data_IF_890348794634
#
_entry.id   IF_890348794634
#
_cell.length_a   1.000
_cell.length_b   1.000
_cell.length_c   1.000
_cell.angle_alpha   90.00
_cell.angle_beta   90.00
_cell.angle_gamma   90.00
#
_symmetry.space_group_name_H-M   'P 1'
#
loop_
_entity.id
_entity.type
_entity.pdbx_description
1 polymer ?
#
# COMPACT_ATOMS: atom_id res chain seq x y z
N UNK A 1 18.58 11.55 9.17
CA UNK A 1 18.46 10.45 10.51
C UNK A 1 17.61 9.19 10.13
N UNK A 2 17.62 7.77 10.63
CA UNK A 2 16.68 6.85 10.39
C UNK A 2 15.57 6.75 12.16
N UNK A 3 15.24 6.59 11.76
CA UNK A 3 13.84 6.13 13.16
C UNK A 3 14.14 5.49 13.75
N UNK A 4 14.07 5.35 15.26
CA UNK A 4 14.60 4.05 16.32
C UNK A 4 13.63 3.16 15.75
N UNK A 5 13.99 1.66 15.64
CA UNK A 5 13.94 0.82 15.35
C UNK A 5 13.01 0.14 16.64
N UNK A 6 11.09 -0.08 15.43
CA UNK A 6 10.24 0.14 16.77
C UNK A 6 9.31 -1.59 16.04
N UNK A 7 8.85 -2.95 17.42
CA UNK A 7 8.01 -3.54 16.58
C UNK A 7 6.51 -2.91 17.88
N UNK A 8 5.77 -2.77 17.12
CA UNK A 8 4.87 -2.48 18.09
C UNK A 8 3.14 -3.28 17.79
N UNK A 9 2.21 -3.35 18.46
CA UNK A 9 1.23 -4.38 18.29
C UNK A 9 -0.30 -3.22 18.72
N UNK A 10 -1.36 -3.12 17.35
CA UNK A 10 -2.55 -2.51 17.27
C UNK A 10 -3.67 -3.92 17.55
N UNK A 11 -4.93 -3.30 17.75
CA UNK A 11 -5.51 -4.31 17.47
C UNK A 11 -7.21 -3.41 17.20
N UNK A 12 -7.27 -1.95 16.59
CA UNK A 12 -7.99 -0.92 16.45
C UNK A 12 -7.59 -0.40 14.98
N UNK A 13 -8.97 -0.14 14.26
CA UNK A 13 -8.78 0.45 13.27
C UNK A 13 -8.38 1.59 13.22
N UNK A 14 -8.26 2.57 13.90
CA UNK A 14 -8.12 3.61 14.30
C UNK A 14 -6.41 3.89 14.41
N UNK A 15 -6.24 2.87 14.91
CA UNK A 15 -4.59 2.68 15.27
C UNK A 15 -3.99 1.96 13.93
N UNK A 16 -4.73 0.90 13.28
CA UNK A 16 -4.33 0.91 12.46
C UNK A 16 -4.13 1.66 11.07
N UNK A 17 -5.04 2.37 11.07
CA UNK A 17 -5.05 3.04 9.79
C UNK A 17 -3.64 4.62 10.54
N UNK A 18 -3.65 4.78 11.65
CA UNK A 18 -2.53 5.08 12.42
C UNK A 18 -1.05 5.07 12.03
N UNK A 19 -0.64 3.65 11.83
CA UNK A 19 0.09 2.76 11.48
C UNK A 19 0.39 2.96 10.49
N UNK A 20 -0.99 2.98 8.79
CA UNK A 20 -0.41 3.45 7.82
C UNK A 20 -0.06 4.95 7.44
N UNK A 21 -0.53 5.92 8.24
CA UNK A 21 -0.58 7.07 7.96
C UNK A 21 0.97 7.06 8.42
N UNK A 22 1.69 6.68 9.19
CA UNK A 22 3.09 6.96 9.99
C UNK A 22 4.38 6.23 9.32
N UNK A 23 3.61 5.14 8.41
CA UNK A 23 4.57 4.68 7.41
C UNK A 23 4.77 4.70 6.56
N UNK A 24 3.42 5.19 5.61
CA UNK A 24 3.41 6.30 4.46
C UNK A 24 4.27 7.60 4.71
N UNK A 25 4.10 8.15 5.55
CA UNK A 25 5.08 9.45 5.72
C UNK A 25 6.85 9.29 6.14
N UNK A 26 7.27 7.73 6.19
CA UNK A 26 8.17 7.58 6.31
C UNK A 26 8.73 7.84 5.19
N UNK A 27 8.30 6.80 4.09
CA UNK A 27 8.58 6.05 2.54
C UNK A 27 9.26 7.39 2.27
N UNK A 28 10.06 7.17 1.35
CA UNK A 28 11.37 7.68 0.69
C UNK A 28 11.55 7.02 -1.11
N UNK A 29 11.41 6.10 -1.04
CA UNK A 29 11.20 5.60 -2.25
C UNK A 29 10.69 4.64 -2.75
N UNK A 30 9.69 3.66 -1.92
CA UNK A 30 8.68 2.85 -2.78
C UNK A 30 7.74 2.68 -1.53
N UNK A 31 6.24 2.61 -1.95
CA UNK A 31 5.52 1.65 -0.99
C UNK A 31 4.76 0.65 -1.77
N UNK A 32 4.59 -0.52 -1.12
CA UNK A 32 3.91 -1.72 -1.73
C UNK A 32 2.87 -1.84 -0.51
N UNK A 33 1.65 -2.09 -1.46
CA UNK A 33 0.69 -2.51 -0.59
C UNK A 33 -0.06 -3.76 -1.36
N UNK A 34 -0.58 -4.70 -0.33
CA UNK A 34 -1.42 -5.90 -0.08
C UNK A 34 -2.58 -5.75 0.23
N UNK A 35 -3.59 -5.82 -0.29
CA UNK A 35 -5.18 -5.65 0.12
C UNK A 35 -6.27 -6.48 -0.68
N UNK A 36 -7.15 -6.72 -0.17
CA UNK A 36 -8.44 -6.58 -0.31
C UNK A 36 -9.19 -5.54 -1.55
N UNK A 37 -8.86 -4.34 -1.26
CA UNK A 37 -9.78 -3.49 -1.37
C UNK A 37 -9.63 -1.81 -0.86
N UNK A 38 -8.60 -1.78 0.16
CA UNK A 38 -8.19 -0.62 0.98
C UNK A 38 -8.85 -0.08 1.45
N UNK A 39 -10.54 -0.45 1.56
CA UNK A 39 -11.24 -0.10 2.40
C UNK A 39 -11.01 0.55 3.88
N UNK A 40 -10.38 -0.43 4.61
CA UNK A 40 -10.03 0.34 5.82
C UNK A 40 -8.23 0.50 6.05
N UNK A 41 -7.89 1.18 5.41
CA UNK A 41 -6.55 1.57 5.30
C UNK A 41 -6.15 3.28 5.66
N UNK A 42 -6.94 3.69 5.45
CA UNK A 42 -7.10 5.03 5.31
C UNK A 42 -6.58 5.71 4.51
N UNK A 43 -6.18 4.98 3.29
CA UNK A 43 -5.30 5.89 2.23
C UNK A 43 -6.00 6.52 1.08
N UNK A 44 -7.67 6.42 1.19
CA UNK A 44 -8.55 7.26 0.56
C UNK A 44 -8.67 8.73 1.21
N UNK A 45 -8.45 9.06 2.71
CA UNK A 45 -8.22 10.29 3.18
C UNK A 45 -7.86 11.50 2.29
N UNK A 46 -8.15 12.66 2.86
CA UNK A 46 -7.40 13.84 2.16
C UNK A 46 -6.01 13.88 2.60
N UNK A 47 -5.36 13.74 3.80
CA UNK A 47 -4.06 14.11 4.11
C UNK A 47 -3.55 12.63 3.56
N UNK A 48 -3.66 11.56 2.77
CA UNK A 48 -3.10 10.90 2.69
C UNK A 48 -2.79 10.69 1.11
N UNK A 49 -4.04 11.39 0.49
CA UNK A 49 -3.57 11.78 -0.70
C UNK A 49 -2.88 13.16 -0.88
N UNK A 50 -2.84 13.82 0.23
CA UNK A 50 -1.57 14.86 -0.42
C UNK A 50 -0.25 14.31 0.34
N UNK A 51 -0.33 12.93 1.13
CA UNK A 51 1.13 12.57 1.63
C UNK A 51 1.49 12.01 0.09
N UNK A 52 0.65 10.99 -0.61
CA UNK A 52 0.99 10.22 -1.94
C UNK A 52 1.19 10.83 -2.97
N UNK A 53 0.88 12.34 -3.02
CA UNK A 53 1.06 13.04 -4.13
C UNK A 53 2.64 13.84 -3.78
N UNK A 54 2.99 14.09 -2.31
CA UNK A 54 4.29 14.53 -2.35
C UNK A 54 5.43 13.81 -2.40
N UNK A 55 5.12 12.18 -2.11
CA UNK A 55 6.35 11.21 -2.22
C UNK A 55 6.38 10.98 -3.61
N UNK A 56 4.82 11.07 -4.36
CA UNK A 56 5.84 10.58 -6.03
C UNK A 56 5.90 12.08 -6.68
N UNK A 57 5.70 13.50 -6.45
CA UNK A 57 6.81 14.33 -6.47
C UNK A 57 8.04 13.95 -6.52
N UNK A 58 8.45 13.92 -4.78
CA UNK A 58 9.89 13.95 -4.15
C UNK A 58 10.93 13.32 -5.12
N UNK A 59 10.61 11.93 -6.00
CA UNK A 59 11.43 11.72 -6.76
C UNK A 59 11.02 10.87 -8.15
N UNK A 60 11.65 11.38 -9.01
CA UNK A 60 11.59 10.89 -10.53
C UNK A 60 11.03 9.42 -10.31
N UNK A 61 11.87 8.30 -9.50
CA UNK A 61 11.91 6.71 -9.63
C UNK A 61 11.07 6.62 -8.53
N UNK A 62 10.41 7.03 -7.76
CA UNK A 62 9.52 7.39 -6.20
C UNK A 62 8.48 6.04 -6.80
N UNK A 63 7.97 5.14 -6.53
CA UNK A 63 6.94 3.84 -7.26
C UNK A 63 5.76 3.88 -6.12
N UNK A 64 4.67 3.68 -6.01
CA UNK A 64 3.85 2.86 -5.36
C UNK A 64 2.84 1.87 -6.00
N UNK A 65 3.12 0.39 -5.69
CA UNK A 65 2.65 -0.55 -6.16
C UNK A 65 1.84 -1.13 -5.41
N UNK A 66 0.56 -1.62 -5.90
CA UNK A 66 -0.49 -2.11 -4.90
C UNK A 66 -1.10 -3.15 -5.91
N UNK A 67 -1.15 -4.27 -4.97
CA UNK A 67 -2.20 -5.64 -5.15
C UNK A 67 -3.26 -5.58 -4.93
N UNK A 68 -4.35 -5.60 -5.24
CA UNK A 68 -6.04 -5.99 -4.62
C UNK A 68 -6.84 -6.98 -5.36
N UNK A 69 -7.69 -7.52 -4.52
CA UNK A 69 -8.36 -8.30 -4.90
C UNK A 69 -9.66 -7.84 -5.96
N UNK A 70 -10.61 -6.73 -5.45
CA UNK A 70 -11.11 -5.80 -5.44
C UNK A 70 -10.93 -4.69 -6.50
N UNK A 71 -10.25 -4.51 -7.89
CA UNK A 71 -10.23 -3.29 -7.76
C UNK A 71 -11.39 -2.65 -8.23
N UNK A 72 -12.48 -3.08 -8.93
CA UNK A 72 -13.75 -2.29 -8.86
C UNK A 72 -14.19 -1.41 -7.94
N UNK A 73 -13.87 -2.04 -6.55
CA UNK A 73 -14.64 -1.52 -5.30
C UNK A 73 -13.31 -0.60 -4.98
N UNK A 74 -11.87 -0.56 -5.44
CA UNK A 74 -11.34 0.34 -5.05
C UNK A 74 -11.64 1.86 -5.82
N UNK A 75 -12.18 1.19 -7.63
CA UNK A 75 -12.24 2.55 -8.09
C UNK A 75 -13.30 3.38 -7.62
N UNK A 76 -14.71 2.52 -7.26
CA UNK A 76 -16.23 2.92 -6.61
C UNK A 76 -15.27 3.71 -5.48
N UNK A 77 -14.93 3.32 -4.70
CA UNK A 77 -14.71 3.72 -3.56
C UNK A 77 -13.45 4.69 -3.22
N UNK A 78 -12.46 5.11 -4.16
CA UNK A 78 -11.17 5.70 -3.83
C UNK A 78 -11.28 6.56 -4.83
N UNK A 79 -11.98 7.65 -4.98
CA UNK A 79 -11.92 8.77 -5.76
C UNK A 79 -10.61 9.54 -5.95
N UNK A 80 -10.29 10.10 -4.83
CA UNK A 80 -8.65 10.49 -4.29
C UNK A 80 -7.55 10.07 -4.63
N UNK A 81 -7.50 8.45 -4.28
CA UNK A 81 -6.58 7.19 -4.87
C UNK A 81 -6.50 7.88 -6.54
N UNK A 82 -7.72 7.15 -7.09
CA UNK A 82 -8.18 7.48 -8.49
C UNK A 82 -7.19 8.59 -9.07
N UNK A 83 -7.90 10.12 -8.65
CA UNK A 83 -7.04 11.21 -8.83
C UNK A 83 -5.32 11.27 -8.88
N UNK A 84 -4.92 10.64 -7.80
CA UNK A 84 -3.74 10.62 -8.00
C UNK A 84 -2.90 9.49 -8.93
N UNK A 85 -3.58 8.47 -9.03
CA UNK A 85 -2.88 7.70 -10.50
C UNK A 85 -2.93 8.29 -11.73
N UNK A 86 -3.93 9.54 -12.03
CA UNK A 86 -4.43 9.96 -13.25
C UNK A 86 -3.04 11.01 -12.93
N UNK A 87 -2.65 11.80 -12.15
CA UNK A 87 -1.43 12.74 -12.40
C UNK A 87 0.27 12.22 -12.04
N UNK A 88 0.03 10.73 -11.34
CA UNK A 88 1.10 10.12 -11.54
C UNK A 88 1.18 8.76 -12.15
N UNK A 89 0.72 8.73 -13.58
CA UNK A 89 0.43 7.46 -14.10
C UNK A 89 1.96 6.43 -13.82
N UNK A 90 2.65 7.21 -13.62
CA UNK A 90 4.51 6.36 -13.82
C UNK A 90 4.42 5.65 -12.58
N UNK A 91 3.70 6.27 -11.40
CA UNK A 91 4.67 6.20 -9.99
C UNK A 91 3.39 5.43 -9.52
N UNK A 92 2.28 5.18 -9.86
CA UNK A 92 1.44 4.43 -9.20
C UNK A 92 0.63 3.74 -10.08
N UNK A 93 0.78 2.14 -9.27
CA UNK A 93 0.22 1.08 -10.71
C UNK A 93 -0.26 -0.28 -9.71
N UNK A 94 -1.53 -0.20 -10.21
CA UNK A 94 -2.49 -1.51 -9.64
C UNK A 94 -2.66 -2.35 -10.48
N UNK A 95 -2.52 -3.44 -9.80
CA UNK A 95 -3.18 -4.98 -10.66
C UNK A 95 -3.56 -5.76 -9.12
N UNK A 96 -4.47 -6.96 -9.73
CA UNK A 96 -5.29 -7.51 -9.86
C UNK A 96 -5.11 -8.58 -9.03
N UNK A 97 -5.00 -9.44 -7.69
CA UNK A 97 -4.81 -10.81 -7.34
C UNK A 97 -5.34 -11.70 -8.16
N UNK A 98 -4.82 -12.61 -8.90
CA UNK A 98 -5.19 -14.31 -9.57
C UNK A 98 -6.37 -14.55 -8.60
N UNK A 99 -7.60 -15.12 -9.11
CA UNK A 99 -8.67 -15.99 -8.57
C UNK A 99 -8.32 -17.13 -7.79
N UNK A 100 -6.83 -17.59 -7.92
CA UNK A 100 -6.55 -19.04 -7.08
C UNK A 100 -6.16 -18.22 -5.63
N UNK A 101 -5.56 -16.97 -5.53
CA UNK A 101 -4.89 -16.46 -4.36
C UNK A 101 -6.20 -15.49 -3.49
N UNK A 102 -7.29 -14.96 -4.51
CA UNK A 102 -8.33 -14.42 -3.48
C UNK A 102 -8.48 -14.76 -2.05
N UNK A 103 -8.33 -16.10 -2.00
CA UNK A 103 -8.43 -16.55 -0.24
C UNK A 103 -7.79 -15.92 0.38
N UNK A 104 -6.65 -15.43 0.26
CA UNK A 104 -5.07 -14.86 1.02
C UNK A 104 -6.12 -13.62 1.78
N UNK A 105 -5.88 -14.00 3.10
CA UNK A 105 -6.77 -12.57 3.91
C UNK A 105 -5.23 -11.25 4.68
N UNK A 106 -4.60 -11.63 4.59
CA UNK A 106 -3.28 -10.48 5.36
C UNK A 106 -3.44 -9.41 4.72
N UNK A 107 -3.04 -8.42 5.23
CA UNK A 107 -3.17 -7.15 4.67
C UNK A 107 -1.88 -6.51 4.74
N UNK A 108 -1.30 -5.85 3.76
CA UNK A 108 0.23 -5.64 4.51
C UNK A 108 0.61 -4.11 3.71
N UNK A 109 1.39 -3.27 4.06
CA UNK A 109 2.06 -1.93 3.51
C UNK A 109 3.17 -1.78 3.84
N UNK A 110 4.39 -1.76 2.93
CA UNK A 110 5.47 -1.24 3.44
C UNK A 110 6.46 -0.77 2.22
N UNK A 111 6.86 0.04 3.43
CA UNK A 111 7.87 1.16 2.64
C UNK A 111 9.44 0.83 2.95
N UNK A 112 9.95 1.20 1.70
CA UNK A 112 11.54 1.17 1.08
C UNK A 112 12.33 -0.41 1.97
N UNK A 113 11.51 -0.84 1.83
CA UNK A 113 11.72 -2.71 2.38
C UNK A 113 12.24 -2.46 3.81
N UNK A 114 11.95 -1.71 4.85
CA UNK A 114 12.71 -1.47 5.82
C UNK A 114 11.30 -1.16 7.21
N UNK A 115 9.91 -0.54 6.40
CA UNK A 115 9.42 -0.69 7.73
C UNK A 115 7.92 -1.70 7.05
N UNK A 116 6.78 -1.54 7.92
CA UNK A 116 5.44 -2.58 7.58
C UNK A 116 4.60 -2.27 8.71
N UNK A 117 3.64 -2.57 7.77
CA UNK A 117 2.12 -2.37 8.53
C UNK A 117 1.71 -3.73 8.34
N UNK A 118 1.48 -4.30 9.34
CA UNK A 118 0.90 -6.19 8.74
C UNK A 118 -0.36 -6.18 9.39
N UNK A 119 -1.38 -6.26 8.77
CA UNK A 119 -2.68 -7.13 9.20
C UNK A 119 -3.25 -8.57 8.99
N UNK A 120 -3.38 -8.84 10.40
CA UNK A 120 -2.95 -10.36 9.94
C UNK A 120 -3.53 -10.74 9.60
N UNK A 121 -5.54 -10.60 9.19
CA UNK A 121 -6.62 -11.17 8.58
C UNK A 121 -7.85 -9.81 8.54
N UNK A 122 -7.91 -9.61 6.88
CA UNK A 122 -8.84 -8.55 6.41
C UNK A 122 -9.99 -8.51 6.95
N UNK A 123 -10.75 -8.90 7.68
CA UNK A 123 -11.80 -9.11 8.44
C UNK A 123 -11.96 -8.64 10.13
N UNK A 124 -10.19 -8.33 10.67
CA UNK A 124 -10.15 -7.97 11.44
C UNK A 124 -8.70 -6.69 11.91
N UNK A 125 -8.89 -5.70 12.99
CA UNK A 125 -8.37 -4.92 12.80
C UNK A 125 -6.65 -5.44 13.35
N UNK A 126 -6.54 -6.25 14.26
CA UNK A 126 -5.25 -6.80 14.81
C UNK A 126 -3.90 -6.76 13.64
N UNK A 127 -2.61 -6.40 13.82
CA UNK A 127 -1.90 -6.28 13.35
C UNK A 127 -0.80 -6.17 14.34
N UNK A 128 0.22 -5.89 13.41
CA UNK A 128 1.98 -5.00 14.13
C UNK A 128 2.17 -4.11 12.93
N UNK A 129 3.07 -2.83 13.57
CA UNK A 129 3.71 -1.86 12.80
C UNK A 129 5.04 -2.03 13.27
N UNK A 130 6.43 -2.35 12.21
CA UNK A 130 7.69 -2.92 12.23
C UNK A 130 8.18 -1.88 11.49
N UNK A 131 9.13 -0.73 12.58
CA UNK A 131 9.73 0.74 11.79
C UNK A 131 11.10 -0.03 11.85
N UNK A 132 11.97 0.10 11.13
CA UNK A 132 13.56 0.11 10.65
C UNK A 132 13.74 -1.68 11.28
N UNK A 133 13.21 -2.09 10.85
CA UNK A 133 13.30 -3.68 10.96
C UNK A 133 13.49 -4.31 9.32
N UNK A 134 14.55 -4.23 8.47
CA UNK A 134 14.65 -4.44 7.07
C UNK A 134 14.72 -6.27 7.25
N UNK A 135 15.36 -6.70 8.01
CA UNK A 135 15.53 -8.06 8.08
C UNK A 135 14.17 -9.37 8.29
N UNK A 136 13.41 -8.25 9.62
CA UNK A 136 11.78 -9.04 9.07
C UNK A 136 10.72 -8.11 7.87
N UNK A 137 11.31 -7.14 7.39
CA UNK A 137 10.43 -7.05 6.42
C UNK A 137 10.58 -7.43 4.90
N UNK A 138 12.11 -7.78 5.21
CA UNK A 138 12.47 -8.45 3.99
C UNK A 138 11.52 -9.84 3.41
N UNK A 139 11.52 -10.65 4.13
CA UNK A 139 10.56 -11.40 4.12
C UNK A 139 8.82 -11.29 3.16
N UNK A 140 8.43 -10.34 3.57
CA UNK A 140 6.92 -9.49 3.56
C UNK A 140 7.69 -9.07 2.07
N UNK A 141 8.55 -8.17 1.81
CA UNK A 141 8.83 -7.85 0.58
C UNK A 141 8.93 -8.99 -0.28
N UNK A 142 9.54 -9.82 0.04
CA UNK A 142 9.68 -11.36 -1.19
C UNK A 142 8.55 -11.86 -1.48
N UNK A 143 7.35 -11.83 -0.36
CA UNK A 143 6.02 -12.17 -0.82
C UNK A 143 4.96 -11.23 -1.36
N UNK A 144 5.80 -9.67 -2.01
CA UNK A 144 5.12 -9.05 -2.29
C UNK A 144 5.38 -9.25 -3.74
N UNK A 145 6.64 -9.48 -3.70
CA UNK A 145 7.16 -9.53 -4.95
C UNK A 145 6.09 -10.76 -6.09
N UNK A 146 5.98 -12.02 -5.40
CA UNK A 146 5.61 -13.09 -5.54
C UNK A 146 4.00 -12.56 -6.19
N UNK A 147 3.26 -11.63 -5.29
CA UNK A 147 2.12 -11.41 -5.85
C UNK A 147 2.35 -10.64 -6.95
N UNK A 148 3.13 -9.80 -6.87
CA UNK A 148 2.94 -8.80 -8.02
C UNK A 148 3.10 -9.47 -9.39
N UNK A 149 4.42 -10.65 -9.64
CA UNK A 149 4.87 -11.54 -10.89
C UNK A 149 3.47 -11.87 -11.06
N UNK A 150 2.27 -12.42 -10.12
CA UNK A 150 0.87 -13.67 -10.56
C UNK A 150 -0.14 -12.50 -11.01
N UNK A 151 0.15 -11.21 -10.22
CA UNK A 151 -1.00 -10.55 -10.72
C UNK A 151 -1.09 -9.64 -11.87
N UNK A 152 -2.57 -9.64 -12.41
CA UNK A 152 -2.45 -8.60 -13.73
C UNK A 152 -2.67 -7.12 -14.03
N UNK A 153 -2.55 -6.37 -14.68
CA UNK A 153 -2.97 -4.72 -14.44
C UNK A 153 -4.06 -4.43 -14.46
N UNK A 154 -4.26 -3.17 -13.50
CA UNK A 154 -5.66 -3.14 -13.24
C UNK A 154 -5.54 -1.49 -12.80
N UNK A 155 -6.97 -1.44 -12.81
CA UNK A 155 -7.04 0.15 -12.96
C UNK A 155 -6.05 1.08 -13.71
N UNK A 156 -5.88 1.11 -15.14
CA UNK A 156 -4.95 1.40 -15.95
C UNK A 156 -5.60 2.83 -15.71
N UNK A 157 -4.47 3.90 -16.06
CA UNK A 157 -4.64 5.28 -16.16
C UNK A 157 -4.86 5.69 -17.59
N UNK A 158 -6.19 6.09 -17.77
CA UNK A 158 -6.49 6.12 -19.21
C UNK A 158 -5.90 7.65 -19.57
N UNK A 159 -4.76 7.02 -20.64
CA UNK A 159 -4.27 8.08 -20.69
C UNK A 159 -5.15 8.28 -22.33
N UNK A 160 -6.15 9.48 -22.37
CA UNK A 160 -6.63 9.44 -23.47
C UNK A 160 -5.66 10.03 -24.71
N UNK A 161 -4.45 8.96 -24.94
CA UNK A 161 -3.26 9.76 -25.71
C UNK A 161 -4.10 9.00 -27.10
N UNK A 162 -4.88 9.65 -26.82
CA UNK A 162 -5.67 9.50 -29.22
C UNK A 162 -5.20 10.18 -29.64
#
# INVERSE_FOLDING_TARGET
MNPTPLESRFDTYAAYRQAVADTVMLARRELVVFDPDLRETGLESPAMEQALRAFLSAGRDNRVRIVVHRPDEVERACPRLMAVQRLHGHGLSFRQSPEDLRHLSDCFLLADGRHAVIRFHADHARGKLLIEQPDEVSGWRRRFEDLWGLSVPAIASTTLGL
#
